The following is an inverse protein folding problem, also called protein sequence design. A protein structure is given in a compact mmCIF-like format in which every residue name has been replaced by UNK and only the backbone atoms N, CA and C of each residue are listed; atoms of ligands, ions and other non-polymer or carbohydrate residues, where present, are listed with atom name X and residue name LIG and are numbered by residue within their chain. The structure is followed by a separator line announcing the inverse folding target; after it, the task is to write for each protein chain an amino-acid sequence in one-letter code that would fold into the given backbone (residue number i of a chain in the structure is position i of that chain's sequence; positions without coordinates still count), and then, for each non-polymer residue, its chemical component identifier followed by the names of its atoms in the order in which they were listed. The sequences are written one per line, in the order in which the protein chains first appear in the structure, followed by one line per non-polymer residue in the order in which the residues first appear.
data_IF_981240291456
#
_entry.id   IF_981240291456
#
_cell.length_a   1.000
_cell.length_b   1.000
_cell.length_c   1.000
_cell.angle_alpha   90.00
_cell.angle_beta   90.00
_cell.angle_gamma   90.00
#
_symmetry.space_group_name_H-M   'P 1'
#
loop_
_entity.id
_entity.type
_entity.pdbx_description
1 polymer ?
#
# COMPACT_ATOMS: atom_id res chain seq x y z
N UNK A 1 13.03 49.94 -18.02
CA UNK A 1 11.78 48.98 -17.88
C UNK A 1 11.82 47.23 -18.05
N UNK A 2 12.64 47.05 -17.45
CA UNK A 2 12.71 44.95 -17.66
C UNK A 2 11.59 44.67 -17.37
N UNK A 3 10.83 44.32 -18.89
CA UNK A 3 10.21 43.13 -18.39
C UNK A 3 10.14 41.79 -18.40
N UNK A 4 10.18 41.30 -17.09
CA UNK A 4 10.41 40.24 -17.05
C UNK A 4 9.25 39.38 -17.23
N UNK A 5 9.58 38.51 -18.61
CA UNK A 5 8.63 37.86 -19.05
C UNK A 5 8.29 36.57 -17.83
N UNK A 6 7.56 36.75 -17.09
CA UNK A 6 7.26 35.51 -15.82
C UNK A 6 6.63 34.57 -16.61
N UNK A 7 6.97 33.64 -17.07
CA UNK A 7 6.23 32.75 -17.82
C UNK A 7 6.30 31.18 -17.28
N UNK A 8 5.14 31.49 -16.76
CA UNK A 8 4.37 30.26 -15.63
C UNK A 8 4.91 29.31 -16.53
N UNK A 9 5.70 28.71 -15.47
CA UNK A 9 6.37 26.97 -15.80
C UNK A 9 5.04 25.97 -15.39
N UNK A 10 4.41 25.07 -16.24
CA UNK A 10 3.50 24.20 -16.13
C UNK A 10 4.41 22.92 -15.68
N UNK A 11 3.15 22.31 -15.17
CA UNK A 11 3.63 20.42 -14.07
C UNK A 11 2.63 20.04 -14.56
N UNK A 12 2.68 19.56 -15.85
CA UNK A 12 1.84 18.32 -16.16
C UNK A 12 1.38 17.40 -15.33
N UNK A 13 0.26 16.66 -15.10
CA UNK A 13 -0.14 15.95 -14.14
C UNK A 13 0.04 14.51 -14.96
N UNK A 14 0.57 14.34 -16.02
CA UNK A 14 1.12 13.38 -17.06
C UNK A 14 2.31 13.37 -17.70
N UNK A 15 2.98 12.04 -18.47
CA UNK A 15 4.04 11.75 -18.75
C UNK A 15 3.50 11.38 -20.06
N UNK A 16 2.09 10.83 -20.63
CA UNK A 16 1.81 10.35 -21.65
C UNK A 16 2.00 9.01 -21.45
N UNK A 17 2.75 8.50 -20.67
CA UNK A 17 2.77 7.15 -20.60
C UNK A 17 1.95 6.18 -19.63
N UNK A 18 1.57 4.49 -19.85
CA UNK A 18 0.63 4.33 -18.98
C UNK A 18 1.69 3.67 -18.14
N UNK A 19 0.38 3.90 -16.85
CA UNK A 19 0.58 3.37 -15.13
C UNK A 19 1.44 1.90 -15.09
N UNK A 20 1.24 1.14 -15.85
CA UNK A 20 1.76 -0.57 -16.17
C UNK A 20 1.95 -0.62 -17.09
N UNK A 21 3.48 -1.70 -18.02
CA UNK A 21 3.87 -2.26 -19.07
C UNK A 21 3.22 -3.34 -19.24
N UNK A 22 2.49 -4.28 -17.82
CA UNK A 22 1.60 -5.59 -18.32
C UNK A 22 0.46 -5.86 -17.10
N UNK A 23 -0.04 -6.76 -17.13
CA UNK A 23 -1.16 -7.08 -15.94
C UNK A 23 -0.37 -7.39 -14.84
N UNK A 24 0.60 -8.05 -14.97
CA UNK A 24 1.46 -9.00 -13.60
C UNK A 24 1.87 -7.37 -12.88
N UNK A 25 2.37 -6.34 -13.66
CA UNK A 25 3.27 -5.81 -12.80
C UNK A 25 1.82 -4.81 -12.01
N UNK A 26 0.85 -4.28 -13.22
CA UNK A 26 -0.11 -3.92 -12.68
C UNK A 26 -0.83 -4.15 -11.37
N UNK A 27 -0.99 -5.51 -11.29
CA UNK A 27 -1.64 -6.63 -9.88
C UNK A 27 -0.52 -6.14 -8.71
N UNK A 28 0.67 -5.79 -9.13
CA UNK A 28 1.10 -5.82 -7.71
C UNK A 28 0.97 -4.48 -7.23
N UNK A 29 1.57 -3.46 -8.15
CA UNK A 29 0.81 -2.38 -7.59
C UNK A 29 -0.37 -2.17 -6.73
N UNK A 30 -1.20 -2.52 -7.35
CA UNK A 30 -2.48 -2.53 -6.84
C UNK A 30 -2.50 -3.09 -5.30
N UNK A 31 -2.32 -3.96 -5.43
CA UNK A 31 -1.96 -4.92 -3.97
C UNK A 31 -1.46 -4.08 -3.24
N UNK A 32 0.01 -4.18 -3.28
CA UNK A 32 0.61 -2.59 -2.95
C UNK A 32 0.57 -1.56 -2.05
N UNK A 33 -0.41 -0.73 -2.92
CA UNK A 33 -1.03 0.55 -2.99
C UNK A 33 -1.90 0.54 -2.05
N UNK A 34 -3.10 -0.72 -2.22
CA UNK A 34 -4.38 -0.62 -1.71
C UNK A 34 -4.52 -1.38 -0.62
N UNK A 35 -3.44 -2.14 -0.06
CA UNK A 35 -2.95 -3.08 1.50
C UNK A 35 -2.40 -1.80 2.42
N UNK A 36 -1.25 -0.72 1.78
CA UNK A 36 -1.16 0.36 2.21
C UNK A 36 -1.95 0.94 2.89
N UNK A 37 -2.96 1.72 1.85
CA UNK A 37 -4.18 2.40 2.22
C UNK A 37 -5.10 1.71 3.36
N UNK A 38 -5.31 0.66 3.49
CA UNK A 38 -5.49 -0.20 4.50
C UNK A 38 -4.81 -0.62 5.73
N UNK A 39 -3.68 -0.64 5.67
CA UNK A 39 -3.04 -0.24 7.18
C UNK A 39 -2.61 0.95 7.28
N UNK A 40 -3.30 1.90 6.75
CA UNK A 40 -3.21 3.33 6.87
C UNK A 40 -4.27 4.00 7.20
N UNK A 41 -5.67 3.86 7.38
CA UNK A 41 -7.07 3.77 6.83
C UNK A 41 -7.33 4.83 8.01
N UNK A 42 -7.35 4.41 9.38
CA UNK A 42 -7.42 5.43 10.86
C UNK A 42 -6.18 6.25 10.63
N UNK A 43 -4.77 6.52 9.86
CA UNK A 43 -4.48 7.83 10.39
C UNK A 43 -4.40 8.56 8.80
N UNK A 44 -4.88 9.65 9.30
CA UNK A 44 -5.24 10.92 7.81
C UNK A 44 -4.28 11.89 7.52
N UNK A 45 -2.69 11.43 8.76
CA UNK A 45 -1.65 12.23 8.64
C UNK A 45 -0.62 11.52 7.12
N UNK A 46 -1.40 9.92 6.57
CA UNK A 46 -0.22 9.34 5.80
C UNK A 46 -1.44 8.98 4.78
N UNK A 47 -0.47 9.70 3.75
CA UNK A 47 -0.34 9.07 1.92
C UNK A 47 -0.01 8.30 1.84
N UNK A 48 -0.90 7.59 0.54
CA UNK A 48 -0.15 6.36 -0.37
C UNK A 48 -0.57 7.03 -1.50
N UNK A 49 0.30 6.80 -2.77
CA UNK A 49 -0.16 7.31 -4.21
C UNK A 49 0.73 5.84 -4.75
N UNK A 50 -0.02 5.71 -6.09
CA UNK A 50 0.53 4.76 -6.82
C UNK A 50 0.82 5.27 -7.72
N UNK A 51 1.53 5.35 -9.18
CA UNK A 51 1.82 6.31 -10.43
C UNK A 51 1.81 7.90 -10.24
N UNK A 52 1.98 8.44 -9.24
CA UNK A 52 1.77 9.67 -9.28
C UNK A 52 2.81 10.61 -9.76
N UNK A 53 2.99 11.29 -10.25
CA UNK A 53 4.04 11.91 -10.73
C UNK A 53 4.35 13.22 -9.96
N UNK A 54 5.65 12.39 -8.97
CA UNK A 54 6.61 13.64 -7.89
C UNK A 54 7.27 14.48 -8.24
N UNK A 55 7.42 15.72 -8.20
CA UNK A 55 7.95 16.98 -8.75
C UNK A 55 8.70 16.93 -7.56
N UNK A 56 10.23 17.00 -7.92
CA UNK A 56 11.31 17.25 -6.07
C UNK A 56 11.55 18.71 -6.07
N UNK A 57 11.58 19.64 -7.18
CA UNK A 57 12.40 20.56 -7.51
C UNK A 57 11.24 22.28 -8.02
N UNK A 58 11.00 22.55 -7.51
CA UNK A 58 10.29 24.34 -7.87
C UNK A 58 11.29 24.90 -8.55
N UNK A 59 10.34 25.29 -10.25
CA UNK A 59 11.35 25.49 -11.46
C UNK A 59 11.47 24.84 -12.17
N UNK A 60 11.73 23.47 -11.74
CA UNK A 60 12.83 22.44 -12.74
C UNK A 60 11.46 20.95 -13.05
N UNK A 61 10.78 21.38 -13.56
CA UNK A 61 9.42 20.15 -14.13
C UNK A 61 10.23 18.76 -14.57
N UNK A 62 10.84 19.17 -14.85
CA UNK A 62 12.24 17.84 -15.30
C UNK A 62 12.92 16.74 -14.68
N UNK A 63 13.07 17.37 -13.25
CA UNK A 63 13.25 16.83 -12.13
C UNK A 63 11.58 16.03 -11.67
N UNK A 64 11.62 15.15 -12.21
CA UNK A 64 9.97 14.53 -11.34
C UNK A 64 10.25 12.56 -12.07
N UNK A 65 9.70 12.40 -11.44
CA UNK A 65 9.13 10.82 -11.44
C UNK A 65 7.88 10.51 -10.78
N UNK A 66 7.45 9.00 -11.83
CA UNK A 66 6.28 8.44 -11.20
C UNK A 66 6.51 7.07 -10.23
N UNK A 67 6.36 6.92 -8.64
CA UNK A 67 6.94 5.24 -8.37
C UNK A 67 5.68 4.82 -8.45
N UNK A 68 5.71 3.55 -8.93
CA UNK A 68 4.89 2.42 -8.66
C UNK A 68 4.03 3.02 -7.95
N UNK A 69 4.75 2.71 -5.93
CA UNK A 69 4.23 3.01 -5.04
C UNK A 69 4.90 4.08 -4.36
N UNK A 70 4.50 5.20 -3.69
CA UNK A 70 4.99 6.20 -2.92
C UNK A 70 4.18 6.29 -1.54
N UNK A 71 4.79 6.43 -0.58
CA UNK A 71 4.24 6.54 0.85
C UNK A 71 4.76 7.64 2.08
N UNK A 72 4.06 8.92 1.51
CA UNK A 72 4.19 9.88 2.65
C UNK A 72 3.84 10.16 3.64
N UNK A 73 4.67 10.21 4.78
CA UNK A 73 4.04 10.59 6.13
C UNK A 73 4.57 11.87 6.64
N UNK A 74 2.92 12.58 7.05
CA UNK A 74 2.86 13.96 7.74
C UNK A 74 2.74 14.45 6.45
N UNK A 75 1.49 13.57 5.53
CA UNK A 75 1.04 14.57 4.19
C UNK A 75 -0.71 14.21 4.67
N UNK A 76 -1.41 15.19 4.54
CA UNK A 76 -3.35 14.43 4.59
C UNK A 76 -2.88 13.39 3.22
N UNK A 77 -4.23 12.75 3.69
CA UNK A 77 -5.14 11.91 2.11
C UNK A 77 -5.79 13.27 1.75
N UNK A 78 -6.08 12.96 0.56
CA UNK A 78 -6.97 13.48 -0.86
C UNK A 78 -6.37 13.83 -2.28
N UNK A 79 -7.01 13.67 -2.76
CA UNK A 79 -6.84 13.45 -4.81
C UNK A 79 -5.61 14.59 -5.26
N UNK A 80 -4.92 14.40 -5.52
CA UNK A 80 -3.76 15.58 -6.28
C UNK A 80 -3.53 15.06 -7.68
N UNK A 81 -3.37 15.77 -8.79
CA UNK A 81 -2.71 15.72 -9.96
C UNK A 81 -1.12 15.30 -10.11
N UNK A 82 -0.64 15.48 -9.27
CA UNK A 82 0.76 15.23 -9.14
C UNK A 82 1.17 15.86 -7.59
N UNK A 83 2.01 15.39 -7.14
CA UNK A 83 2.93 15.72 -5.99
C UNK A 83 4.17 16.55 -6.05
N UNK A 84 3.47 18.05 -6.03
CA UNK A 84 4.70 18.93 -6.14
C UNK A 84 4.98 19.05 -4.65
N UNK A 85 6.58 18.63 -4.23
CA UNK A 85 7.20 18.70 -2.95
C UNK A 85 7.23 19.99 -2.23
N UNK A 86 7.20 21.38 -2.85
CA UNK A 86 6.87 22.31 -2.01
C UNK A 86 5.65 23.24 -2.23
N UNK A 87 4.73 22.18 -2.04
CA UNK A 87 3.30 22.49 -2.13
C UNK A 87 2.68 21.79 -0.96
N UNK A 88 3.45 20.69 -0.41
CA UNK A 88 3.56 19.38 0.25
C UNK A 88 4.39 19.61 1.83
N UNK A 89 4.63 20.86 1.95
CA UNK A 89 5.92 21.16 3.20
C UNK A 89 7.13 20.95 2.96
N UNK A 90 7.33 20.66 1.92
CA UNK A 90 9.44 20.16 1.34
C UNK A 90 8.87 18.69 1.68
N UNK A 91 7.98 17.71 2.21
CA UNK A 91 7.86 16.67 2.47
C UNK A 91 8.14 16.06 1.30
N UNK A 92 9.31 14.82 0.99
CA UNK A 92 9.40 14.04 0.25
C UNK A 92 8.99 12.76 0.38
N UNK A 93 8.36 11.64 -0.28
CA UNK A 93 8.05 10.30 0.04
C UNK A 93 9.13 9.76 0.50
N UNK A 94 8.55 8.95 1.30
CA UNK A 94 9.94 8.48 2.42
C UNK A 94 10.24 7.28 2.05
N UNK A 95 8.72 6.56 1.62
CA UNK A 95 8.61 4.44 1.40
C UNK A 95 8.27 4.83 -0.01
N UNK A 96 9.37 4.10 -1.64
CA UNK A 96 9.13 4.27 -2.65
C UNK A 96 8.92 2.57 -2.83
N UNK A 97 7.78 2.07 -3.63
CA UNK A 97 8.62 0.67 -4.30
C UNK A 97 8.07 0.81 -6.02
N UNK A 98 8.77 -0.07 -6.50
CA UNK A 98 9.34 0.21 -8.26
C UNK A 98 8.84 -1.78 -8.49
N UNK A 99 7.94 -1.75 -9.45
CA UNK A 99 7.59 -3.41 -9.82
C UNK A 99 7.97 -3.62 -11.36
N UNK A 100 8.67 -3.92 -11.09
CA UNK A 100 10.09 -4.33 -12.59
C UNK A 100 8.91 -5.36 -13.76
N UNK A 101 9.01 -4.72 -14.99
CA UNK A 101 8.42 -5.41 -16.02
C UNK A 101 9.56 -6.03 -16.97
N UNK A 102 9.30 -6.55 -17.78
CA UNK A 102 10.67 -7.31 -18.71
C UNK A 102 11.41 -6.30 -19.58
N UNK A 103 10.17 -4.79 -19.61
CA UNK A 103 10.84 -3.89 -20.25
C UNK A 103 11.91 -3.30 -19.65
N UNK A 104 12.32 -3.51 -18.72
CA UNK A 104 12.55 -2.16 -17.67
C UNK A 104 14.72 -2.36 -18.09
N UNK A 105 15.26 -1.40 -18.08
CA UNK A 105 16.57 -0.89 -18.54
C UNK A 105 17.80 -0.55 -16.81
N UNK A 106 18.78 -1.65 -17.39
CA UNK A 106 19.04 -0.96 -16.16
C UNK A 106 19.32 0.75 -16.09
N UNK A 107 19.95 1.31 -17.21
CA UNK A 107 20.13 2.54 -17.22
C UNK A 107 18.85 3.53 -16.54
N UNK A 108 17.91 3.13 -16.67
CA UNK A 108 16.48 3.76 -15.59
C UNK A 108 16.30 3.19 -14.57
N UNK A 109 16.60 2.37 -13.80
CA UNK A 109 16.91 1.39 -13.00
C UNK A 109 17.82 2.99 -12.05
N UNK A 110 18.95 2.94 -12.60
CA UNK A 110 20.50 4.03 -11.93
C UNK A 110 19.85 5.00 -11.76
N UNK A 111 18.80 5.20 -12.75
CA UNK A 111 18.52 6.80 -12.82
C UNK A 111 17.27 7.04 -11.79
N UNK A 112 16.98 6.04 -11.33
CA UNK A 112 15.83 5.84 -10.19
C UNK A 112 16.50 5.76 -9.04
N UNK A 113 17.52 5.10 -9.01
CA UNK A 113 18.22 5.30 -7.53
C UNK A 113 18.59 6.24 -7.31
N UNK A 114 19.52 7.07 -7.96
CA UNK A 114 19.58 8.33 -7.93
C UNK A 114 19.10 9.44 -7.52
N UNK A 115 17.99 9.74 -8.22
CA UNK A 115 16.46 10.53 -7.82
C UNK A 115 16.23 10.11 -6.72
N UNK A 116 16.09 9.03 -6.09
CA UNK A 116 15.57 8.50 -4.94
C UNK A 116 16.22 8.98 -3.77
N UNK A 117 17.73 8.57 -4.02
CA UNK A 117 18.93 9.12 -3.23
C UNK A 117 19.15 10.77 -2.78
N UNK A 118 19.55 11.03 -4.23
CA UNK A 118 18.76 13.03 -4.56
C UNK A 118 18.03 13.63 -2.95
N UNK A 119 16.75 12.98 -3.68
CA UNK A 119 15.44 13.46 -3.38
C UNK A 119 14.72 12.65 -1.37
N UNK A 120 15.59 12.11 -1.21
CA UNK A 120 15.50 12.23 0.66
C UNK A 120 14.17 10.63 0.21
N UNK A 121 14.23 9.79 -0.05
CA UNK A 121 13.54 8.40 -0.03
C UNK A 121 14.33 7.85 0.61
N UNK A 122 13.25 7.62 1.92
CA UNK A 122 14.38 6.47 3.24
C UNK A 122 14.34 5.36 3.30
N UNK A 123 13.20 4.71 2.68
CA UNK A 123 13.41 2.62 2.00
C UNK A 123 12.69 3.00 1.17
N UNK A 124 13.99 2.03 -0.52
CA UNK A 124 13.50 1.88 -1.71
C UNK A 124 13.35 0.36 -1.85
N UNK A 125 12.19 -0.31 -2.44
CA UNK A 125 11.30 -1.93 -2.91
C UNK A 125 11.96 -1.66 -3.85
N UNK A 126 12.46 -2.84 -4.94
CA UNK A 126 12.38 -3.27 -5.86
C UNK A 126 11.47 -4.42 -6.29
N UNK A 127 11.12 -5.02 -6.69
CA UNK A 127 10.48 -6.54 -6.76
C UNK A 127 10.43 -6.57 -8.36
N UNK A 128 10.85 -7.57 -8.80
CA UNK A 128 10.58 -8.63 -9.92
C UNK A 128 9.63 -9.63 -10.20
N UNK A 129 8.42 -9.22 -10.60
CA UNK A 129 7.44 -10.62 -10.00
C UNK A 129 7.49 -11.70 -11.48
N UNK A 130 8.32 -11.63 -12.26
CA UNK A 130 8.90 -12.42 -13.07
C UNK A 130 10.00 -13.85 -12.57
N UNK A 131 11.08 -13.02 -12.52
CA UNK A 131 12.25 -13.50 -11.81
C UNK A 131 11.75 -13.93 -9.84
N UNK A 132 10.93 -13.14 -9.46
CA UNK A 132 10.50 -13.66 -8.04
C UNK A 132 11.61 -12.93 -7.34
N UNK A 133 12.29 -11.74 -7.68
CA UNK A 133 13.51 -11.40 -6.97
C UNK A 133 13.12 -10.02 -6.46
N UNK A 134 13.26 -10.13 -4.95
CA UNK A 134 13.00 -8.59 -4.02
C UNK A 134 14.55 -7.85 -3.82
N UNK A 135 14.80 -6.83 -3.78
CA UNK A 135 15.64 -5.88 -3.24
C UNK A 135 15.03 -4.82 -2.55
N UNK A 136 15.53 -4.55 -1.83
CA UNK A 136 15.49 -3.50 -0.60
C UNK A 136 16.60 -2.57 -0.37
N UNK A 137 16.67 -1.32 -0.52
CA UNK A 137 17.54 -0.14 0.95
C UNK A 137 16.94 0.66 1.52
N UNK A 138 17.90 0.87 2.38
CA UNK A 138 17.41 1.72 3.35
C UNK A 138 18.59 3.17 3.25
N UNK A 139 17.97 4.02 3.65
CA UNK A 139 18.92 5.47 3.75
C UNK A 139 19.83 4.94 5.00
N UNK A 140 21.20 5.42 4.66
CA UNK A 140 21.78 5.13 6.14
C UNK A 140 22.98 6.37 5.40
N UNK A 141 23.17 7.81 6.40
CA UNK A 141 24.19 8.60 6.29
C UNK A 141 24.01 9.38 4.93
N UNK A 142 22.91 9.13 4.35
CA UNK A 142 22.41 10.36 3.41
C UNK A 142 22.60 9.58 1.88
N UNK A 143 22.64 8.07 1.77
CA UNK A 143 22.85 7.15 0.83
C UNK A 143 22.05 6.19 1.21
N UNK A 144 21.69 5.99 0.07
CA UNK A 144 20.81 4.55 -0.26
C UNK A 144 21.53 3.27 -0.37
N UNK A 145 21.75 2.37 0.94
CA UNK A 145 22.73 1.14 1.01
C UNK A 145 21.46 0.07 1.29
N UNK A 146 21.76 -1.11 0.22
CA UNK A 146 21.21 -2.15 0.03
C UNK A 146 21.06 -3.05 1.44
N UNK A 147 20.10 -3.46 1.57
CA UNK A 147 19.64 -4.52 2.72
C UNK A 147 20.39 -5.65 2.17
N UNK A 148 21.22 -6.91 3.66
CA UNK A 148 21.72 -7.93 3.10
C UNK A 148 21.12 -8.98 3.40
N UNK A 149 20.08 -8.68 3.80
CA UNK A 149 19.01 -9.76 4.31
C UNK A 149 17.43 -9.27 4.16
N UNK A 150 17.09 -9.18 3.09
CA UNK A 150 15.77 -9.41 2.67
C UNK A 150 14.44 -10.04 2.52
N UNK A 151 14.94 -11.30 2.59
CA UNK A 151 13.68 -11.82 3.02
C UNK A 151 13.40 -12.21 4.63
N UNK A 152 12.70 -11.71 5.02
CA UNK A 152 12.45 -11.69 6.45
C UNK A 152 12.46 -10.55 6.58
N UNK A 153 13.00 -9.44 6.02
CA UNK A 153 13.05 -7.87 6.84
C UNK A 153 11.89 -7.55 6.95
N UNK A 154 12.06 -6.46 7.81
CA UNK A 154 10.86 -5.87 8.03
C UNK A 154 11.19 -3.89 8.31
N UNK A 155 10.13 -3.27 6.91
CA UNK A 155 10.18 -1.75 7.23
C UNK A 155 10.24 -1.29 8.12
N UNK A 156 11.10 -0.57 8.31
CA UNK A 156 11.00 0.18 9.30
C UNK A 156 9.64 1.67 9.65
N UNK A 157 9.45 2.63 8.64
CA UNK A 157 8.44 2.86 8.64
C UNK A 157 6.99 2.58 8.44
N UNK A 158 6.74 0.98 7.79
CA UNK A 158 5.79 0.57 7.48
C UNK A 158 5.29 -0.27 8.15
N UNK A 159 6.34 -0.76 8.63
CA UNK A 159 6.01 -2.61 9.95
C UNK A 159 5.78 -3.51 9.43
N UNK A 160 5.91 -3.71 7.36
CA UNK A 160 5.43 -4.23 6.73
C UNK A 160 6.60 -5.90 6.64
N UNK A 161 6.54 -6.56 6.43
CA UNK A 161 7.48 -7.92 6.81
C UNK A 161 7.56 -8.93 5.14
N UNK A 162 7.99 -8.67 4.58
CA UNK A 162 8.50 -9.24 3.16
C UNK A 162 9.38 -10.93 3.34
N UNK A 163 8.23 -11.65 2.73
CA UNK A 163 8.73 -13.15 2.92
C UNK A 163 8.48 -13.97 1.51
N UNK A 164 10.25 -14.41 0.57
CA UNK A 164 9.92 -14.67 -0.28
C UNK A 164 9.55 -16.45 -0.14
N UNK A 165 8.27 -16.78 -1.14
CA UNK A 165 8.19 -18.42 -1.53
C UNK A 165 8.94 -18.43 -2.37
N UNK A 166 9.04 -19.73 -2.97
CA UNK A 166 9.73 -20.18 -4.49
C UNK A 166 8.98 -19.45 -5.30
N UNK A 167 7.25 -19.40 -5.31
CA UNK A 167 6.48 -19.21 -6.10
C UNK A 167 6.11 -17.44 -6.24
N UNK A 168 6.03 -16.90 -5.17
CA UNK A 168 5.88 -15.29 -4.71
C UNK A 168 6.75 -15.14 -3.87
N UNK A 169 6.16 -13.43 -3.40
CA UNK A 169 6.35 -12.69 -2.60
C UNK A 169 5.27 -12.69 -1.71
N UNK A 170 5.27 -12.86 0.02
CA UNK A 170 4.39 -12.43 0.48
C UNK A 170 4.46 -11.33 1.32
N UNK A 171 3.68 -10.48 1.44
CA UNK A 171 4.22 -9.02 2.22
C UNK A 171 2.82 -8.74 3.50
N UNK A 172 3.34 -9.73 4.73
CA UNK A 172 2.75 -9.46 6.00
C UNK A 172 2.21 -7.75 6.66
N UNK A 173 1.03 -7.37 7.38
CA UNK A 173 0.56 -6.98 8.42
C UNK A 173 1.72 -6.82 9.37
N UNK A 174 2.09 -5.44 10.39
CA UNK A 174 2.36 -5.66 11.66
C UNK A 174 1.75 -6.76 12.83
N UNK A 175 0.56 -6.40 12.15
CA UNK A 175 -0.22 -7.82 13.18
C UNK A 175 -0.43 -8.95 12.61
N UNK A 176 0.45 -9.70 11.78
CA UNK A 176 0.61 -10.91 10.85
C UNK A 176 -0.28 -11.35 9.81
N UNK A 177 -1.20 -10.47 9.63
CA UNK A 177 -2.05 -10.68 8.26
C UNK A 177 -1.35 -10.44 7.37
N UNK A 178 -1.36 -11.32 6.21
CA UNK A 178 -0.75 -10.99 4.58
C UNK A 178 -1.89 -10.39 3.92
N UNK A 179 -1.11 -9.28 3.38
CA UNK A 179 -1.53 -8.50 2.11
C UNK A 179 -2.26 -9.77 1.12
N UNK A 180 -3.70 -8.95 0.74
CA UNK A 180 -4.28 -9.60 0.21
C UNK A 180 -5.21 -8.69 -1.21
N UNK A 181 -5.57 -9.60 -2.16
CA UNK A 181 -5.79 -9.15 -3.73
C UNK A 181 -7.41 -8.36 -3.33
N UNK A 182 -7.75 -7.83 -4.21
CA UNK A 182 -9.04 -7.04 -3.94
C UNK A 182 -10.22 -8.79 -3.73
N UNK A 183 -9.83 -9.74 -4.44
CA UNK A 183 -10.54 -11.03 -4.66
C UNK A 183 -10.20 -12.24 -3.02
N UNK A 184 -9.58 -11.85 -2.88
CA UNK A 184 -9.05 -12.53 -1.75
C UNK A 184 -9.94 -11.69 -0.35
N UNK A 185 -9.53 -10.22 -0.61
CA UNK A 185 -10.40 -9.38 0.74
C UNK A 185 -12.16 -9.99 0.45
N UNK A 186 -12.83 -9.79 -0.70
CA UNK A 186 -14.09 -10.27 -0.58
C UNK A 186 -14.68 -11.45 -0.59
N UNK A 187 -13.55 -12.68 -1.03
CA UNK A 187 -13.75 -14.18 -0.28
C UNK A 187 -13.75 -14.04 0.96
N UNK A 188 -12.61 -13.39 2.10
CA UNK A 188 -12.66 -13.67 3.19
C UNK A 188 -13.76 -12.55 4.01
N UNK A 189 -14.41 -11.46 3.13
CA UNK A 189 -15.69 -10.67 3.69
C UNK A 189 -16.98 -11.49 3.40
N UNK A 190 -17.01 -12.32 3.08
CA UNK A 190 -17.82 -13.57 2.72
C UNK A 190 -18.12 -14.01 3.24
N UNK A 191 -16.98 -15.23 3.62
CA UNK A 191 -16.85 -16.12 4.63
C UNK A 191 -17.98 -15.85 5.89
N UNK A 192 -16.69 -14.01 6.60
CA UNK A 192 -17.09 -13.80 7.39
C UNK A 192 -18.59 -13.87 7.73
N UNK A 193 -19.29 -13.13 6.75
CA UNK A 193 -20.44 -12.84 6.80
C UNK A 193 -21.15 -14.25 6.91
N UNK A 194 -20.87 -15.06 6.05
CA UNK A 194 -21.61 -16.70 6.26
C UNK A 194 -21.51 -17.49 7.44
N UNK A 195 -20.68 -16.96 7.77
CA UNK A 195 -20.34 -17.41 9.74
C UNK A 195 -21.41 -17.01 10.60
N UNK A 196 -21.09 -15.72 10.86
CA UNK A 196 -21.94 -14.27 11.31
C UNK A 196 -23.69 -15.35 11.13
N UNK A 197 -23.79 -15.09 9.56
CA UNK A 197 -25.17 -15.66 9.60
C UNK A 197 -25.83 -16.74 10.36
N UNK A 198 -25.14 -17.84 10.09
CA UNK A 198 -24.93 -19.26 10.40
C UNK A 198 -24.75 -19.44 12.13
N UNK A 199 -24.06 -18.77 12.80
CA UNK A 199 -23.93 -18.23 14.20
C UNK A 199 -25.48 -17.71 14.77
N UNK A 200 -25.74 -16.72 13.89
CA UNK A 200 -26.93 -16.03 14.58
C UNK A 200 -28.13 -16.71 14.75
N UNK A 201 -28.97 -17.83 13.16
CA UNK A 201 -29.52 -18.67 12.90
C UNK A 201 -29.47 -19.78 14.42
N UNK A 202 -28.13 -20.24 14.30
CA UNK A 202 -27.88 -21.02 15.61
C UNK A 202 -28.53 -20.87 16.97
N UNK A 203 -27.94 -19.54 17.30
CA UNK A 203 -28.37 -18.81 18.41
C UNK A 203 -29.84 -18.24 18.58
N UNK A 204 -30.72 -18.45 17.47
CA UNK A 204 -31.86 -17.77 17.49
C UNK A 204 -32.67 -19.76 17.68
N UNK A 205 -32.47 -20.36 17.12
CA UNK A 205 -32.77 -21.87 16.37
C UNK A 205 -32.62 -22.41 18.42
N UNK A 206 -31.49 -22.05 19.07
CA UNK A 206 -31.16 -22.66 20.81
C UNK A 206 -32.42 -21.90 21.56
N UNK A 207 -32.31 -20.26 21.43
CA UNK A 207 -33.43 -19.69 21.65
C UNK A 207 -34.80 -19.90 22.37
N UNK A 208 -35.07 -19.90 20.95
CA UNK A 208 -36.52 -20.93 20.50
C UNK A 208 -36.84 -22.36 21.51
N UNK A 209 -35.55 -22.67 20.78
CA UNK A 209 -36.00 -24.43 21.61
C UNK A 209 -35.63 -23.92 23.16
N UNK A 210 -35.27 -23.37 24.20
CA UNK A 210 -35.13 -22.78 25.23
C UNK A 210 -36.46 -22.44 25.79
N UNK A 211 -36.93 -21.36 25.04
CA UNK A 211 -38.45 -20.57 25.34
C UNK A 211 -39.59 -21.64 25.43
N UNK A 212 -39.15 -22.80 24.26
CA UNK A 212 -40.06 -24.01 24.05
C UNK A 212 -40.01 -24.80 25.24
N UNK A 213 -39.20 -25.14 25.79
CA UNK A 213 -38.50 -26.32 26.95
C UNK A 213 -39.18 -25.43 28.62
N UNK A 214 -38.92 -24.49 28.44
CA UNK A 214 -39.65 -23.53 29.69
C UNK A 214 -40.89 -23.39 29.67
N UNK A 215 -41.23 -23.35 28.95
CA UNK A 215 -42.42 -23.25 28.62
C UNK A 215 -43.56 -24.72 28.86
N UNK A 216 -42.79 -25.75 28.28
CA UNK A 216 -43.18 -27.18 28.78
C UNK A 216 -43.20 -27.21 30.01
N UNK A 217 -42.23 -26.98 30.67
CA UNK A 217 -41.78 -26.85 32.27
C UNK A 217 -43.08 -26.13 33.13
N UNK A 218 -43.27 -25.16 33.09
CA UNK A 218 -43.84 -24.37 33.70
C UNK A 218 -45.43 -24.93 33.47
N UNK A 219 -46.08 -25.26 31.71
CA UNK A 219 -47.31 -26.17 31.93
C UNK A 219 -47.27 -27.55 33.08
N UNK A 220 -45.63 -27.89 33.36
CA UNK A 220 -45.88 -29.28 34.71
C UNK A 220 -45.86 -28.93 36.11
N UNK A 221 -45.72 -27.15 36.14
CA UNK A 221 -45.66 -26.86 37.16
C UNK A 221 -44.34 -26.70 38.23
N UNK A 222 -42.82 -26.81 37.11
CA UNK A 222 -42.11 -27.05 37.03
C UNK A 222 -41.68 -25.48 36.82
N UNK A 223 -40.81 -24.76 37.93
CA UNK A 223 -40.60 -23.32 37.59
C UNK A 223 -38.83 -23.90 36.94
N UNK A 224 -38.54 -23.47 35.70
CA UNK A 224 -37.23 -23.01 35.24
C UNK A 224 -36.67 -22.27 35.47
N UNK A 225 -35.19 -22.61 35.74
CA UNK A 225 -34.20 -21.15 35.66
C UNK A 225 -33.76 -21.20 34.52
N UNK A 226 -33.75 -20.00 34.19
CA UNK A 226 -33.57 -19.21 33.42
C UNK A 226 -32.46 -18.39 33.33
#
# INVERSE_FOLDING_TARGET
MTLSLDREILYPDSDGRPMADNTKQYRWIVLIKENLELLFADNPEIFVAGDLLWYAVEGSPEIRLAPDVMVIFGRPKGDRGSYQQWKEDNIAPQVVFEILSPGNRLKEMVKKLRFYEDYGVEEYYIYDPDSNELDGMLRQQGELNFIEEIDGFTSPRLGIRFVLTPETLLIYRPDGRKFLTTLELEQRAEQERQRAEQEHQRAEQEHQRAERLAAQLRALGIEPEI
#
